data_IF_277228744408
#
_entry.id   IF_277228744408
#
_cell.length_a   1.000
_cell.length_b   1.000
_cell.length_c   1.000
_cell.angle_alpha   90.00
_cell.angle_beta   90.00
_cell.angle_gamma   90.00
#
_symmetry.space_group_name_H-M   'P 1'
#
loop_
_entity.id
_entity.type
_entity.pdbx_description
1 polymer ?
#
# COMPACT_ATOMS: atom_id res chain seq x y z
N UNK A 1 -7.73 33.21 3.65
CA UNK A 1 -8.15 31.99 4.23
C UNK A 1 -7.89 30.69 3.33
N UNK A 2 -6.80 30.27 3.44
CA UNK A 2 -6.20 28.65 2.81
C UNK A 2 -7.22 27.76 2.59
N UNK A 3 -7.80 27.26 1.61
CA UNK A 3 -8.47 26.13 1.43
C UNK A 3 -8.07 24.89 2.33
N UNK A 4 -8.71 25.02 3.71
CA UNK A 4 -8.52 23.99 4.63
C UNK A 4 -8.96 22.62 4.12
N UNK A 5 -9.87 22.45 3.50
CA UNK A 5 -10.70 21.37 2.48
C UNK A 5 -9.90 21.07 1.51
N UNK A 6 -8.36 22.00 0.61
CA UNK A 6 -7.93 21.52 -0.32
C UNK A 6 -6.58 20.64 0.32
N UNK A 7 -5.76 21.22 1.47
CA UNK A 7 -5.22 20.30 2.11
C UNK A 7 -5.26 19.26 2.66
N UNK A 8 -6.63 18.93 3.13
CA UNK A 8 -7.03 17.43 3.37
C UNK A 8 -7.56 16.85 2.56
N UNK A 9 -8.03 17.20 1.67
CA UNK A 9 -8.41 16.44 0.48
C UNK A 9 -7.07 15.93 -0.26
N UNK A 10 -6.07 16.62 -0.38
CA UNK A 10 -4.85 16.71 -1.08
C UNK A 10 -4.03 15.02 0.47
N UNK A 11 -3.96 15.56 1.25
CA UNK A 11 -3.64 14.70 2.38
C UNK A 11 -4.13 13.02 2.17
N UNK A 12 -5.52 13.57 2.27
CA UNK A 12 -6.41 11.96 1.98
C UNK A 12 -5.58 11.28 0.42
N UNK A 13 -5.83 12.25 0.02
CA UNK A 13 -5.40 11.99 -1.72
C UNK A 13 -4.31 10.61 -1.87
N UNK A 14 -3.11 11.65 -0.84
CA UNK A 14 -1.52 10.88 -0.83
C UNK A 14 -1.77 9.86 -0.34
N UNK A 15 -2.29 9.82 0.65
CA UNK A 15 -2.25 8.35 1.89
C UNK A 15 -3.28 7.22 0.64
N UNK A 16 -4.02 7.89 0.23
CA UNK A 16 -4.90 6.47 -0.57
C UNK A 16 -4.28 6.33 -1.79
N UNK A 17 -3.25 6.61 -2.62
CA UNK A 17 -2.79 6.27 -3.80
C UNK A 17 -1.69 5.88 -2.78
N UNK A 18 -1.04 5.54 -1.80
CA UNK A 18 -0.25 4.89 -1.09
C UNK A 18 -0.48 3.41 -1.07
N UNK A 19 -1.91 2.96 -0.73
CA UNK A 19 -2.32 1.51 -0.70
C UNK A 19 -2.85 1.43 -2.27
N UNK A 20 -3.13 2.00 -3.16
CA UNK A 20 -3.73 1.82 -4.02
C UNK A 20 -2.92 1.09 -5.44
N UNK A 21 -2.88 0.17 -6.34
CA UNK A 21 -2.18 -0.19 -6.99
C UNK A 21 -2.65 0.82 -8.57
N UNK A 22 -2.01 1.12 -9.29
CA UNK A 22 -2.51 1.67 -10.25
C UNK A 22 -1.40 1.11 -11.51
N UNK A 23 -2.16 0.33 -12.48
CA UNK A 23 -1.53 -0.59 -13.57
C UNK A 23 -1.50 0.56 -15.24
N UNK A 24 -0.19 0.50 -15.75
CA UNK A 24 -0.56 1.06 -17.34
C UNK A 24 -1.40 0.06 -17.74
N UNK A 25 -1.15 -1.47 -17.63
CA UNK A 25 -2.01 -2.10 -18.53
C UNK A 25 -2.49 -3.93 -17.95
N UNK A 26 -2.95 -4.39 -18.33
CA UNK A 26 -3.42 -5.87 -17.63
C UNK A 26 -2.44 -6.42 -17.63
N UNK A 27 -1.52 -6.51 -18.92
CA UNK A 27 -0.38 -6.86 -18.93
C UNK A 27 0.84 -6.89 -18.14
N UNK A 28 0.92 -5.94 -17.46
CA UNK A 28 1.88 -5.09 -16.68
C UNK A 28 1.70 -5.77 -14.91
N UNK A 29 0.09 -6.35 -14.50
CA UNK A 29 -0.63 -6.72 -13.41
C UNK A 29 -0.35 -8.03 -13.19
N UNK A 30 -0.63 -8.93 -14.70
CA UNK A 30 -0.36 -10.25 -14.76
C UNK A 30 0.88 -10.72 -14.59
N UNK A 31 2.46 -9.56 -15.33
CA UNK A 31 3.88 -9.53 -14.78
C UNK A 31 4.24 -9.60 -13.41
N UNK A 32 3.41 -8.66 -12.72
CA UNK A 32 3.19 -7.81 -11.46
C UNK A 32 3.07 -8.83 -10.30
N UNK A 33 1.73 -9.74 -10.86
CA UNK A 33 1.53 -10.54 -9.69
C UNK A 33 2.46 -11.99 -9.83
N UNK A 34 3.05 -12.40 -11.02
CA UNK A 34 4.23 -13.15 -11.27
C UNK A 34 5.29 -12.88 -10.37
N UNK A 35 5.60 -11.14 -10.27
CA UNK A 35 6.30 -10.98 -9.57
C UNK A 35 6.66 -11.36 -8.30
N UNK A 36 5.50 -10.73 -7.78
CA UNK A 36 5.13 -11.10 -6.75
C UNK A 36 4.93 -12.45 -5.83
N UNK A 37 4.42 -13.36 -7.02
CA UNK A 37 4.32 -14.95 -6.34
C UNK A 37 5.97 -15.46 -6.05
N UNK A 38 6.89 -15.10 -7.06
CA UNK A 38 8.44 -15.40 -7.05
C UNK A 38 8.64 -14.61 -5.49
N UNK A 39 8.73 -13.44 -5.42
CA UNK A 39 9.06 -12.65 -3.89
C UNK A 39 8.52 -12.85 -3.05
N UNK A 40 7.65 -14.26 -2.57
CA UNK A 40 6.33 -13.93 -1.63
C UNK A 40 6.96 -13.61 -0.43
N UNK A 41 8.52 -14.91 -0.25
CA UNK A 41 9.03 -14.46 1.18
C UNK A 41 9.35 -13.02 1.67
N UNK A 42 9.62 -12.14 0.60
CA UNK A 42 10.19 -11.07 0.61
C UNK A 42 9.20 -9.65 0.99
N UNK A 43 7.79 -10.13 0.34
CA UNK A 43 6.47 -9.88 0.09
C UNK A 43 6.13 -9.93 1.89
N UNK A 44 6.16 -10.69 2.22
CA UNK A 44 5.30 -11.63 3.91
C UNK A 44 5.84 -10.99 5.22
N UNK A 45 7.57 -10.54 4.80
CA UNK A 45 8.25 -10.31 5.87
C UNK A 45 8.25 -8.48 5.63
N UNK A 46 8.24 -7.53 4.21
CA UNK A 46 7.67 -6.42 4.18
C UNK A 46 6.12 -6.04 4.84
N UNK A 47 5.11 -6.68 4.68
CA UNK A 47 4.28 -6.97 5.45
C UNK A 47 4.12 -6.65 6.74
N UNK A 48 4.92 -7.42 7.21
CA UNK A 48 5.09 -7.68 8.75
C UNK A 48 5.70 -6.36 9.61
N UNK A 49 7.15 -5.66 8.75
CA UNK A 49 7.19 -4.40 9.01
C UNK A 49 6.06 -3.35 8.83
N UNK A 50 5.36 -3.08 7.33
CA UNK A 50 4.70 -1.85 7.09
C UNK A 50 3.58 -2.32 8.61
N UNK A 51 3.09 -3.55 8.33
CA UNK A 51 1.86 -3.64 10.26
C UNK A 51 2.38 -2.59 10.95
N UNK A 52 3.24 -2.34 11.68
CA UNK A 52 4.02 -1.87 12.18
C UNK A 52 4.19 -0.42 12.34
N UNK A 53 4.26 -0.09 11.11
CA UNK A 53 4.44 1.38 10.82
C UNK A 53 2.96 2.03 10.77
N UNK A 54 2.02 0.99 9.86
CA UNK A 54 0.60 1.60 9.88
C UNK A 54 -0.01 1.48 10.88
N UNK A 55 0.20 0.22 12.31
CA UNK A 55 -0.93 0.67 13.49
C UNK A 55 -0.79 1.93 13.90
N UNK A 56 -0.68 3.40 13.75
CA UNK A 56 -1.22 4.74 13.86
C UNK A 56 -2.11 4.79 13.11
N UNK A 57 -2.17 4.39 12.17
CA UNK A 57 -3.55 5.10 10.56
C UNK A 57 -4.63 5.16 11.30
N UNK A 58 -4.99 3.41 11.94
CA UNK A 58 -6.03 3.41 12.69
C UNK A 58 -6.36 3.87 13.97
N UNK A 59 -6.97 4.89 14.48
CA UNK A 59 -7.42 5.58 15.80
C UNK A 59 -9.32 5.08 15.72
N UNK A 60 -9.61 4.09 16.84
CA UNK A 60 -10.65 4.11 17.71
C UNK A 60 -11.80 3.28 16.96
N UNK A 61 -11.42 2.40 16.37
CA UNK A 61 -11.71 1.05 16.03
C UNK A 61 -11.93 -0.05 17.00
N UNK A 62 -12.81 -0.94 17.54
CA UNK A 62 -12.56 -2.25 18.32
C UNK A 62 -11.15 -2.66 17.83
N UNK A 63 -10.37 -3.49 18.96
CA UNK A 63 -9.12 -3.76 18.64
C UNK A 63 -9.24 -5.32 17.08
N UNK A 64 -10.12 -5.93 17.22
CA UNK A 64 -9.82 -6.88 16.32
C UNK A 64 -10.31 -6.60 14.71
N UNK A 65 -11.23 -5.26 15.01
CA UNK A 65 -11.57 -4.96 13.57
C UNK A 65 -10.18 -3.84 13.18
N UNK A 66 -9.53 -3.14 13.92
CA UNK A 66 -8.15 -2.51 13.92
C UNK A 66 -7.33 -3.11 13.05
N UNK A 67 -7.21 -4.20 13.87
CA UNK A 67 -5.81 -5.90 12.90
C UNK A 67 -6.19 -5.89 11.71
N UNK A 68 -7.01 -6.44 11.83
CA UNK A 68 -7.66 -6.46 10.40
C UNK A 68 -7.42 -5.21 9.09
N UNK A 69 -7.73 -4.02 9.83
CA UNK A 69 -7.52 -3.12 8.98
C UNK A 69 -6.06 -2.33 8.80
N UNK A 70 -5.33 -2.73 9.35
CA UNK A 70 -4.16 -2.39 9.20
C UNK A 70 -3.54 -3.02 8.61
N UNK A 71 -3.96 -4.53 8.85
CA UNK A 71 -3.51 -5.39 8.26
C UNK A 71 -3.52 -5.54 6.45
N UNK A 72 -4.42 -4.88 6.22
CA UNK A 72 -4.84 -4.60 4.77
C UNK A 72 -4.46 -3.41 4.32
N UNK A 73 -3.99 -2.42 5.20
CA UNK A 73 -3.19 -1.33 4.48
C UNK A 73 -2.05 -1.83 4.52
N UNK A 74 -1.26 -2.28 5.39
CA UNK A 74 0.53 -2.68 5.42
C UNK A 74 0.35 -3.24 4.04
N UNK A 75 -0.47 -4.21 3.77
CA UNK A 75 -0.83 -5.06 2.38
C UNK A 75 -0.68 -4.06 0.64
N UNK A 76 -1.29 -3.48 1.20
CA UNK A 76 -1.48 -2.54 -0.22
C UNK A 76 0.00 -1.30 -0.26
N UNK A 77 0.58 -1.09 0.71
CA UNK A 77 1.38 -0.10 0.97
C UNK A 77 2.62 -1.02 0.26
N UNK A 78 2.93 -2.43 0.75
CA UNK A 78 3.89 -3.06 0.27
C UNK A 78 3.77 -3.35 -1.02
N UNK A 79 2.98 -3.78 -1.51
CA UNK A 79 2.44 -4.01 -2.60
C UNK A 79 2.69 -2.69 -4.08
N UNK A 80 2.39 -2.15 -3.34
CA UNK A 80 2.68 -0.64 -3.89
C UNK A 80 4.33 -0.15 -3.90
N UNK A 81 4.64 -0.71 -3.11
CA UNK A 81 6.23 0.18 -2.82
C UNK A 81 7.17 -1.30 -4.41
N UNK A 82 6.36 -2.62 -4.14
CA UNK A 82 7.12 -4.02 -4.95
C UNK A 82 6.44 -3.67 -6.62
N UNK A 83 5.65 -2.96 -6.42
CA UNK A 83 5.00 -2.10 -7.76
C UNK A 83 6.23 -0.92 -8.81
N UNK A 84 6.53 -0.59 -7.55
CA UNK A 84 7.82 0.43 -8.33
C UNK A 84 8.96 0.04 -8.18
N UNK A 85 9.88 -0.87 -7.21
CA UNK A 85 10.54 -1.68 -7.38
C UNK A 85 10.21 -2.78 -8.84
N UNK A 86 9.22 -3.28 -9.15
CA UNK A 86 8.91 -3.76 -9.88
C UNK A 86 9.38 -3.26 -11.64
N UNK A 87 8.63 -1.59 -11.50
CA UNK A 87 8.85 -1.03 -12.83
C UNK A 87 10.63 -0.37 -12.65
N UNK A 88 11.29 -0.24 -11.85
CA UNK A 88 12.91 0.13 -11.83
C UNK A 88 13.58 -1.37 -12.30
N UNK A 89 13.02 -2.43 -12.55
CA UNK A 89 13.89 -4.08 -12.62
C UNK A 89 13.55 -4.11 -14.45
N UNK A 90 12.65 -3.71 -14.55
CA UNK A 90 12.30 -3.85 -16.17
C UNK A 90 12.64 -2.29 -17.25
N UNK A 91 13.12 -1.47 -16.52
CA UNK A 91 13.61 -0.26 -17.39
C UNK A 91 15.29 -0.01 -17.11
#
# INVERSE_FOLDING_TARGET
MLDDESEEACSARRKFLEVVLIFHSEKEKEDFRYYVDNNKPSFLSRVADNQKECAWHVRGEKEPAQSALVKEIATGVTLNQMLQEFRESVF
#
